data_IF_907526139740
#
_entry.id   IF_907526139740
#
_cell.length_a   1.000
_cell.length_b   1.000
_cell.length_c   1.000
_cell.angle_alpha   90.00
_cell.angle_beta   90.00
_cell.angle_gamma   90.00
#
_symmetry.space_group_name_H-M   'P 1'
#
loop_
_entity.id
_entity.type
_entity.pdbx_description
1 polymer ?
#
# COMPACT_ATOMS: atom_id res chain seq x y z
N UNK A 1 1.10 -10.78 8.19
CA UNK A 1 0.54 -9.09 7.24
C UNK A 1 -0.07 -9.43 6.03
N UNK A 2 0.20 -10.48 5.16
CA UNK A 2 -0.62 -10.57 3.96
C UNK A 2 -2.13 -10.95 4.45
N UNK A 3 -2.08 -11.42 5.32
CA UNK A 3 -3.80 -11.22 5.99
C UNK A 3 -4.37 -10.42 5.83
N UNK A 4 -3.76 -9.19 6.61
CA UNK A 4 -4.40 -8.03 7.35
C UNK A 4 -4.62 -6.92 6.19
N UNK A 5 -3.45 -7.30 5.17
CA UNK A 5 -3.74 -6.49 3.58
C UNK A 5 -5.01 -7.07 3.05
N UNK A 6 -5.19 -8.16 2.89
CA UNK A 6 -6.52 -8.61 2.33
C UNK A 6 -7.73 -8.54 2.85
N UNK A 7 -7.72 -8.56 4.65
CA UNK A 7 -8.77 -7.47 4.80
C UNK A 7 -8.89 -6.28 4.79
N UNK A 8 -8.03 -5.73 4.75
CA UNK A 8 -8.39 -4.33 3.86
C UNK A 8 -8.93 -4.12 2.81
N UNK A 9 -8.03 -5.16 1.97
CA UNK A 9 -9.01 -5.53 0.28
C UNK A 9 -10.67 -5.50 0.62
N UNK A 10 -10.89 -6.31 1.12
CA UNK A 10 -12.40 -7.05 1.64
C UNK A 10 -13.12 -5.85 2.01
N UNK A 11 -12.44 -5.41 3.10
CA UNK A 11 -13.36 -3.96 3.89
C UNK A 11 -13.26 -2.64 2.90
N UNK A 12 -12.45 -2.45 2.03
CA UNK A 12 -12.30 -1.48 1.21
C UNK A 12 -13.00 -1.04 0.40
N UNK A 13 -14.43 -0.40 0.74
CA UNK A 13 -15.88 -0.21 0.11
C UNK A 13 -15.93 0.61 -1.06
N UNK A 14 -15.17 1.32 -1.03
CA UNK A 14 -15.02 2.87 -1.55
C UNK A 14 -14.13 2.52 -2.87
N UNK A 15 -13.45 1.40 -3.31
CA UNK A 15 -12.56 0.87 -3.99
C UNK A 15 -11.18 1.92 -4.85
N UNK A 16 -11.51 2.76 -3.89
CA UNK A 16 -9.76 3.74 -3.89
C UNK A 16 -8.50 2.93 -3.79
N UNK A 17 -7.80 3.31 -4.86
CA UNK A 17 -6.22 2.52 -4.34
C UNK A 17 -5.43 2.98 -2.72
N UNK A 18 -4.89 1.77 -2.40
CA UNK A 18 -4.47 1.79 -1.39
C UNK A 18 -3.09 1.27 -1.39
N UNK A 19 -1.78 2.08 -0.67
CA UNK A 19 -0.60 1.39 -0.97
C UNK A 19 0.16 1.56 0.39
N UNK A 20 0.09 0.24 0.42
CA UNK A 20 1.43 -0.05 1.95
C UNK A 20 2.78 -0.24 1.78
N UNK A 21 3.41 0.20 2.33
CA UNK A 21 5.08 0.14 2.65
C UNK A 21 5.52 -0.39 3.94
N UNK A 22 6.55 -1.61 3.13
CA UNK A 22 7.01 -2.27 4.43
C UNK A 22 8.40 -2.25 4.01
N UNK A 23 9.46 -1.32 5.12
CA UNK A 23 10.48 -0.91 5.20
C UNK A 23 11.17 -1.51 6.34
N UNK A 24 12.89 -1.72 6.55
CA UNK A 24 13.16 -2.04 7.70
C UNK A 24 14.70 -1.24 8.21
N UNK A 25 15.01 -1.20 9.62
CA UNK A 25 15.62 -0.13 9.59
C UNK A 25 15.18 1.17 10.31
N UNK A 26 15.61 2.24 11.37
CA UNK A 26 15.29 2.91 12.32
C UNK A 26 14.32 4.36 11.76
N UNK A 27 15.81 4.64 9.89
CA UNK A 27 15.21 5.92 9.44
C UNK A 27 14.11 5.82 8.41
N UNK A 28 13.52 6.46 8.18
CA UNK A 28 12.61 5.95 6.46
C UNK A 28 13.05 5.81 5.45
N UNK A 29 12.50 5.06 4.92
CA UNK A 29 13.11 5.10 3.50
C UNK A 29 13.72 6.34 2.38
N UNK A 30 14.33 6.38 1.80
CA UNK A 30 14.88 7.58 0.88
C UNK A 30 13.39 7.30 -0.08
N UNK A 31 13.28 8.82 -0.45
CA UNK A 31 12.60 9.05 -1.74
C UNK A 31 10.79 9.20 -1.65
N UNK A 32 10.52 9.23 0.43
CA UNK A 32 9.54 9.81 0.54
C UNK A 32 9.31 10.82 1.44
N UNK A 33 8.61 11.60 1.50
CA UNK A 33 8.04 12.67 2.05
C UNK A 33 6.75 12.91 3.02
N UNK A 34 6.40 13.25 4.24
CA UNK A 34 4.95 13.01 4.69
C UNK A 34 3.91 13.92 3.68
N UNK A 35 2.63 14.12 3.79
CA UNK A 35 2.01 14.90 3.76
C UNK A 35 1.27 15.67 4.92
N UNK A 36 1.40 16.39 5.36
CA UNK A 36 0.99 16.75 6.64
C UNK A 36 -1.40 16.71 6.35
N UNK A 37 -1.47 16.37 7.50
CA UNK A 37 -2.79 15.76 7.49
C UNK A 37 -3.81 17.04 8.48
N UNK A 38 -4.66 17.11 8.75
CA UNK A 38 -5.26 18.11 9.87
C UNK A 38 -6.91 16.75 9.39
N UNK A 39 -7.07 16.15 10.74
CA UNK A 39 -6.12 16.25 12.35
C UNK A 39 -5.15 14.78 11.84
N UNK A 40 -4.07 15.01 12.77
CA UNK A 40 -3.05 14.32 12.45
C UNK A 40 -2.95 13.03 12.75
N UNK A 41 -2.35 11.98 12.04
CA UNK A 41 -2.97 10.98 12.62
C UNK A 41 -1.61 10.20 13.79
N UNK A 42 -2.61 9.12 14.38
CA UNK A 42 -1.41 8.40 15.37
C UNK A 42 -0.69 7.78 14.52
N UNK A 43 0.61 7.88 15.29
CA UNK A 43 1.87 7.11 14.64
C UNK A 43 2.35 6.37 15.31
N UNK A 44 3.64 5.52 15.32
CA UNK A 44 4.26 5.17 16.39
C UNK A 44 3.73 3.49 16.95
N UNK A 45 2.47 3.21 16.02
CA UNK A 45 1.89 2.09 16.53
C UNK A 45 2.02 0.60 16.39
N UNK A 46 2.07 -0.10 17.65
CA UNK A 46 2.77 -1.64 17.11
C UNK A 46 1.62 -2.00 16.21
N UNK A 47 1.75 -3.02 15.51
CA UNK A 47 0.54 -3.85 14.75
C UNK A 47 0.60 -5.13 15.12
N UNK A 48 -0.07 -5.11 16.29
CA UNK A 48 -0.68 -6.56 16.44
C UNK A 48 -1.78 -7.76 15.82
N UNK A 49 -1.64 -7.78 14.23
CA UNK A 49 -2.81 -8.18 13.93
C UNK A 49 -3.57 -7.19 13.59
N UNK A 50 -3.73 -6.32 13.65
CA UNK A 50 -5.21 -5.24 14.04
C UNK A 50 -4.58 -4.06 12.71
N UNK A 51 -4.08 -4.00 12.05
CA UNK A 51 -3.87 -2.98 11.07
C UNK A 51 -5.01 -2.66 9.92
N UNK A 52 -5.92 -3.47 9.67
CA UNK A 52 -7.20 -3.20 9.18
C UNK A 52 -7.80 -2.17 10.00
N UNK A 53 -7.93 -2.62 11.32
CA UNK A 53 -8.99 -1.67 11.95
C UNK A 53 -8.34 -0.29 12.31
N UNK A 54 -6.59 -0.21 12.60
CA UNK A 54 -6.13 0.83 12.45
C UNK A 54 -6.54 2.01 11.44
N UNK A 55 -6.42 1.10 10.70
CA UNK A 55 -6.34 1.90 9.09
C UNK A 55 -8.03 2.64 8.61
N UNK A 56 -9.13 1.77 8.57
CA UNK A 56 -10.33 2.12 8.64
C UNK A 56 -10.54 3.07 10.27
N UNK A 57 -10.08 2.97 11.41
CA UNK A 57 -10.33 3.98 12.55
C UNK A 57 -10.05 5.53 11.87
N UNK A 58 -8.94 5.39 11.45
CA UNK A 58 -7.69 7.06 11.38
C UNK A 58 -8.92 6.88 10.21
N UNK A 59 -9.17 6.34 9.26
CA UNK A 59 -9.97 6.93 7.80
C UNK A 59 -11.09 7.57 8.06
N UNK A 60 -11.74 7.11 9.17
CA UNK A 60 -13.01 7.21 9.71
C UNK A 60 -13.29 8.97 10.62
N UNK A 61 -11.79 8.95 11.35
CA UNK A 61 -11.29 10.30 11.78
C UNK A 61 -11.01 11.40 10.80
N UNK A 62 -10.34 11.13 9.91
CA UNK A 62 -9.78 11.74 8.58
C UNK A 62 -9.76 11.09 7.18
N UNK A 63 -10.60 11.02 6.43
CA UNK A 63 -10.77 10.94 5.23
C UNK A 63 -9.46 11.42 4.43
N UNK A 64 -8.96 12.04 4.37
CA UNK A 64 -7.72 12.64 3.63
C UNK A 64 -6.31 11.71 3.95
N UNK A 65 -6.33 10.77 4.90
CA UNK A 65 -5.40 10.10 5.19
C UNK A 65 -4.97 8.78 3.87
N UNK A 66 -6.09 8.72 2.99
CA UNK A 66 -6.03 7.60 1.91
C UNK A 66 -5.65 8.30 0.97
N UNK A 67 -4.81 9.30 0.80
CA UNK A 67 -3.78 10.13 -0.54
C UNK A 67 -2.96 9.79 0.25
N UNK A 68 -2.08 8.89 -0.62
CA UNK A 68 -0.79 8.53 -0.08
C UNK A 68 -0.39 7.08 0.04
N UNK A 69 0.43 6.56 0.61
CA UNK A 69 1.24 5.71 1.07
C UNK A 69 1.03 5.16 2.26
N UNK A 70 0.67 4.49 3.54
CA UNK A 70 1.17 3.63 4.90
C UNK A 70 2.37 3.17 4.54
N UNK A 71 3.22 3.56 5.59
CA UNK A 71 4.18 2.83 6.15
C UNK A 71 4.53 2.01 7.36
N UNK A 72 5.21 0.99 7.13
CA UNK A 72 5.38 0.29 8.21
C UNK A 72 6.56 -0.30 8.42
N UNK A 73 7.13 -0.30 9.47
CA UNK A 73 8.63 -0.81 10.11
C UNK A 73 8.71 -2.21 10.16
N UNK A 74 9.36 -3.10 9.90
CA UNK A 74 9.90 -4.48 10.10
C UNK A 74 11.36 -4.76 10.53
N UNK A 75 11.48 -4.36 11.80
CA UNK A 75 12.59 -4.98 12.42
C UNK A 75 12.30 -6.00 13.26
N UNK A 76 13.43 -6.78 13.98
CA UNK A 76 13.17 -7.85 15.09
C UNK A 76 12.34 -7.41 15.63
N UNK A 77 11.01 -8.16 16.08
CA UNK A 77 9.91 -7.57 16.61
C UNK A 77 8.37 -7.55 16.20
N UNK A 78 7.51 -6.65 16.77
CA UNK A 78 6.51 -6.56 16.15
C UNK A 78 6.59 -5.19 15.07
N UNK A 79 5.57 -5.27 13.82
CA UNK A 79 5.86 -4.33 13.05
C UNK A 79 5.22 -2.75 13.64
N UNK A 80 5.52 -1.76 13.28
CA UNK A 80 5.09 -0.30 13.65
C UNK A 80 4.88 0.40 12.39
N UNK A 81 3.35 1.01 12.93
CA UNK A 81 2.89 1.70 11.85
C UNK A 81 3.64 2.93 11.97
N UNK A 82 4.52 3.38 10.93
CA UNK A 82 4.82 4.84 11.01
C UNK A 82 4.51 5.76 10.39
N UNK A 83 3.96 6.04 9.21
CA UNK A 83 2.90 6.55 8.96
C UNK A 83 1.59 6.65 7.96
N UNK A 84 1.25 7.28 7.60
CA UNK A 84 -0.10 7.68 6.53
C UNK A 84 0.20 8.75 6.05
N UNK A 85 -0.22 8.97 4.44
CA UNK A 85 -0.30 9.73 3.59
C UNK A 85 1.27 9.98 3.69
N UNK A 86 1.86 9.21 2.90
CA UNK A 86 3.59 9.50 2.65
C UNK A 86 3.19 9.66 1.00
N UNK A 87 4.35 11.03 0.25
CA UNK A 87 4.61 10.70 -1.07
C UNK A 87 5.89 9.92 -1.72
N UNK A 88 5.68 9.50 -2.66
CA UNK A 88 6.57 8.34 -2.77
C UNK A 88 7.30 8.96 -3.93
N UNK A 89 8.76 9.47 -4.68
CA UNK A 89 9.45 10.02 -5.63
C UNK A 89 10.36 9.12 -5.76
N UNK A 90 10.36 7.38 -5.91
CA UNK A 90 11.31 6.72 -6.27
C UNK A 90 11.71 7.38 -7.66
N UNK A 91 13.22 6.45 -8.18
CA UNK A 91 13.73 6.84 -9.17
C UNK A 91 13.30 5.76 -10.30
N UNK A 92 12.76 6.11 -11.18
CA UNK A 92 11.93 5.47 -12.67
C UNK A 92 13.39 3.71 -12.52
N UNK A 93 12.69 2.43 -12.71
CA UNK A 93 13.53 1.55 -12.81
C UNK A 93 13.47 1.65 -14.35
N UNK A 94 14.88 0.97 -14.71
CA UNK A 94 15.17 0.78 -16.44
C UNK A 94 14.65 -0.76 -16.59
N UNK A 95 13.18 -0.84 -16.15
CA UNK A 95 12.55 -2.31 -16.57
C UNK A 95 11.15 -1.79 -17.49
N UNK A 96 11.12 -3.11 -18.82
CA UNK A 96 10.09 -3.10 -18.98
C UNK A 96 8.85 -2.76 -18.95
N UNK A 97 8.08 -1.74 -18.70
CA UNK A 97 7.01 -1.00 -18.12
C UNK A 97 5.90 -2.18 -19.22
N UNK A 98 4.77 -2.24 -18.38
CA UNK A 98 3.65 -2.39 -19.12
C UNK A 98 3.36 -1.32 -19.31
N UNK A 99 2.97 -0.45 -20.52
CA UNK A 99 2.43 0.73 -20.70
C UNK A 99 0.95 0.73 -19.93
N UNK A 100 0.48 1.61 -19.20
CA UNK A 100 -1.05 2.33 -18.84
C UNK A 100 -1.02 1.44 -17.63
N UNK A 101 -0.15 1.29 -16.46
CA UNK A 101 -0.83 0.36 -15.60
C UNK A 101 -1.53 1.46 -14.28
N UNK A 102 -0.58 2.64 -14.53
CA UNK A 102 -1.27 4.05 -13.68
C UNK A 102 -0.25 4.75 -12.34
N UNK A 103 0.02 5.48 -11.89
CA UNK A 103 0.68 6.15 -11.13
C UNK A 103 1.09 5.67 -9.45
N UNK A 104 -0.37 4.82 -8.98
CA UNK A 104 -0.18 3.87 -8.12
C UNK A 104 1.32 2.94 -8.01
N UNK A 105 0.21 2.38 -9.40
CA UNK A 105 1.20 1.02 -9.77
C UNK A 105 2.87 1.24 -9.98
N UNK A 106 3.04 1.92 -10.83
CA UNK A 106 4.80 2.50 -11.11
C UNK A 106 5.19 2.72 -10.18
N UNK A 107 4.47 3.75 -9.27
CA UNK A 107 5.29 4.50 -7.83
C UNK A 107 5.49 2.97 -6.99
N UNK A 108 4.76 2.02 -6.77
CA UNK A 108 4.84 0.90 -6.11
C UNK A 108 5.80 -0.42 -6.39
N UNK A 109 5.93 -0.28 -8.07
CA UNK A 109 6.87 -0.90 -8.76
C UNK A 109 8.36 -0.29 -8.62
N UNK A 110 8.60 0.69 -8.48
CA UNK A 110 9.60 1.59 -9.16
C UNK A 110 10.79 1.86 -7.09
N UNK A 111 9.03 2.03 -6.43
CA UNK A 111 9.59 2.26 -4.72
C UNK A 111 10.04 0.33 -4.24
N UNK A 112 9.44 -0.30 -4.50
CA UNK A 112 9.61 -1.47 -4.16
C UNK A 112 11.52 -2.19 -4.41
N UNK A 113 12.16 -0.92 -5.49
CA UNK A 113 13.46 -1.71 -4.95
C UNK A 113 14.46 -0.18 -4.28
N UNK A 114 13.71 0.50 -4.27
CA UNK A 114 14.09 1.27 -2.70
C UNK A 114 15.31 0.80 -1.43
N UNK A 115 16.24 0.86 -1.65
CA UNK A 115 17.22 0.16 -0.68
C UNK A 115 15.99 0.37 1.04
N UNK A 116 16.14 -0.56 1.73
CA UNK A 116 15.60 -1.18 2.94
C UNK A 116 13.84 -1.57 2.61
N UNK A 117 13.59 -0.90 1.65
CA UNK A 117 12.27 -1.56 1.39
C UNK A 117 11.83 -3.07 0.89
N UNK A 118 11.19 -3.53 1.73
CA UNK A 118 10.70 -4.78 1.88
C UNK A 118 9.45 -5.34 0.65
N UNK A 119 8.65 -5.06 0.94
CA UNK A 119 7.46 -5.17 0.01
C UNK A 119 6.93 -3.98 -0.01
N UNK A 120 5.95 -4.08 -1.70
CA UNK A 120 5.05 -2.66 -1.30
C UNK A 120 3.98 -3.64 -2.03
N UNK A 121 2.64 -3.34 -1.25
CA UNK A 121 0.95 -3.50 -1.65
C UNK A 121 0.60 -2.75 -1.94
N UNK A 122 0.61 -3.14 -3.52
CA UNK A 122 -0.97 -2.21 -4.23
C UNK A 122 -2.13 -3.20 -3.81
N UNK A 123 -3.12 -2.34 -3.00
CA UNK A 123 -4.59 -2.54 -3.32
C UNK A 123 -5.28 -1.56 -3.99
N UNK A 124 -6.84 -2.72 -4.70
CA UNK A 124 -7.31 -1.66 -5.85
C UNK A 124 -8.63 -2.29 -5.97
N UNK A 125 -9.73 -1.99 -6.84
CA UNK A 125 -10.81 -2.89 -7.36
C UNK A 125 -10.32 -4.25 -7.56
N UNK A 126 -9.39 -4.61 -8.48
CA UNK A 126 -9.12 -5.98 -8.86
C UNK A 126 -8.69 -6.87 -8.42
N UNK A 127 -7.91 -6.55 -6.86
CA UNK A 127 -7.47 -7.27 -6.20
C UNK A 127 -5.73 -6.48 -5.43
N UNK A 128 -4.99 -7.66 -5.46
CA UNK A 128 -3.97 -7.08 -4.25
C UNK A 128 -3.34 -7.03 -4.99
N UNK A 129 -1.82 -6.61 -5.59
CA UNK A 129 -0.30 -7.12 -5.70
C UNK A 129 0.62 -6.75 -4.77
N UNK A 130 1.35 -8.04 -4.79
CA UNK A 130 2.90 -7.25 -3.59
C UNK A 130 3.87 -7.52 -4.33
N UNK A 131 4.78 -6.30 -4.37
CA UNK A 131 5.87 -5.88 -4.99
C UNK A 131 7.24 -6.06 -4.24
N UNK A 132 8.14 -6.49 -4.87
CA UNK A 132 9.32 -6.81 -4.03
C UNK A 132 10.68 -6.82 -5.23
N UNK A 133 11.67 -5.84 -4.70
CA UNK A 133 12.76 -5.51 -5.49
C UNK A 133 12.82 -5.74 -7.13
N UNK A 134 11.51 -4.08 -7.47
CA UNK A 134 11.35 -4.15 -8.72
C UNK A 134 10.27 -5.49 -9.56
N UNK A 135 10.20 -6.32 -8.92
CA UNK A 135 9.09 -7.35 -9.18
C UNK A 135 7.75 -7.53 -8.66
N UNK A 136 6.60 -8.22 -9.66
CA UNK A 136 5.41 -8.16 -9.60
C UNK A 136 4.97 -9.35 -9.02
N UNK A 137 4.01 -9.94 -7.76
CA UNK A 137 3.26 -11.05 -7.55
C UNK A 137 1.87 -11.11 -7.35
N UNK A 138 0.85 -11.08 -7.77
CA UNK A 138 -0.65 -10.88 -7.71
C UNK A 138 -0.52 -12.03 -6.68
N UNK A 139 -1.11 -11.22 -5.11
CA UNK A 139 -1.53 -11.70 -4.07
C UNK A 139 -2.89 -11.85 -3.74
N UNK A 140 -3.90 -11.57 -4.50
CA UNK A 140 -5.31 -11.63 -4.45
C UNK A 140 -5.63 -11.30 -5.59
N UNK A 141 -6.48 -11.92 -6.16
CA UNK A 141 -7.75 -11.45 -7.54
C UNK A 141 -9.53 -11.55 -7.35
N UNK A 142 -9.66 -10.67 -7.42
CA UNK A 142 -11.13 -10.83 -8.06
C UNK A 142 -11.33 -11.64 -9.16
N UNK A 143 -11.55 -12.87 -9.44
CA UNK A 143 -12.23 -13.69 -10.62
C UNK A 143 -13.63 -12.52 -11.55
N UNK A 144 -13.25 -12.61 -12.52
CA UNK A 144 -13.97 -11.62 -13.52
C UNK A 144 -15.12 -12.54 -13.01
N UNK A 145 -16.07 -11.76 -12.79
CA UNK A 145 -17.56 -12.19 -13.55
C UNK A 145 -17.71 -12.43 -14.84
N UNK A 146 -18.01 -13.58 -14.91
CA UNK A 146 -18.59 -13.87 -16.69
C UNK A 146 -19.86 -13.59 -16.67
N UNK A 147 -20.36 -11.99 -16.52
CA UNK A 147 -21.55 -11.90 -17.15
C UNK A 147 -21.46 -10.45 -18.10
N UNK A 148 -20.92 -10.73 -19.25
CA UNK A 148 -21.81 -9.90 -20.55
C UNK A 148 -21.33 -10.63 -21.44
N UNK A 149 -22.36 -12.20 -21.68
CA UNK A 149 -22.73 -12.32 -22.87
C UNK A 149 -23.88 -12.55 -22.60
N UNK A 150 -25.24 -12.03 -23.86
CA UNK A 150 -26.33 -11.66 -24.07
C UNK A 150 -27.06 -10.86 -23.52
N UNK A 151 -26.89 -9.80 -23.86
CA UNK A 151 -28.02 -8.26 -25.11
C UNK A 151 -27.41 -8.36 -26.27
N UNK A 152 -28.16 -9.36 -26.54
CA UNK A 152 -28.75 -8.96 -28.22
C UNK A 152 -30.59 -8.62 -28.05
#
# INVERSE_FOLDING_TARGET
>A
MDDEIIKIFKRNKSRHAIIIVLFTGKNLPKCCTPMPRNPKPKINIPLNNNLSEIYFSALKENPSIKDGVILIQIDCGTPILRGFSYRLFPQPLRVSRLKNMGSGYNSSLDFSAVKRVMWVYLINKNGVKKFTKGKEKVLFQLKANKFDKHAK
#
